data_IF_608449543377
#
_entry.id   IF_608449543377
#
_cell.length_a   1.000
_cell.length_b   1.000
_cell.length_c   1.000
_cell.angle_alpha   90.00
_cell.angle_beta   90.00
_cell.angle_gamma   90.00
#
_symmetry.space_group_name_H-M   'P 1'
#
loop_
_entity.id
_entity.type
_entity.pdbx_description
1 polymer ?
#
# COMPACT_ATOMS: atom_id res chain seq x y z
N UNK A 1 27.62 53.40 -49.89
CA UNK A 1 28.85 52.99 -49.90
C UNK A 1 29.22 51.70 -49.41
N UNK A 2 29.98 51.35 -50.42
CA UNK A 2 31.15 50.25 -50.98
C UNK A 2 30.85 49.12 -49.53
N UNK A 3 30.78 48.18 -49.79
CA UNK A 3 31.38 46.72 -50.28
C UNK A 3 32.54 46.20 -49.36
N UNK A 4 32.64 44.67 -49.83
CA UNK A 4 33.68 43.89 -49.69
C UNK A 4 32.84 42.29 -49.14
N UNK A 5 32.38 41.73 -49.85
CA UNK A 5 33.40 40.81 -51.12
C UNK A 5 34.26 39.71 -50.09
N UNK A 6 33.77 38.29 -50.54
CA UNK A 6 34.68 37.35 -50.04
C UNK A 6 33.67 36.00 -50.46
N UNK A 7 33.95 35.51 -51.34
CA UNK A 7 33.68 34.20 -52.13
C UNK A 7 34.70 32.79 -51.92
N UNK A 8 33.98 32.07 -51.29
CA UNK A 8 35.04 30.34 -51.37
C UNK A 8 33.63 29.80 -51.49
N UNK A 9 33.60 29.01 -52.76
CA UNK A 9 35.07 28.06 -53.41
C UNK A 9 34.57 26.58 -52.34
N UNK A 10 33.60 25.90 -53.12
CA UNK A 10 33.44 24.21 -52.97
C UNK A 10 34.75 23.50 -53.27
N UNK A 11 35.53 22.36 -52.74
CA UNK A 11 36.26 22.02 -52.96
C UNK A 11 35.82 20.66 -52.62
N UNK A 12 35.04 19.59 -53.10
CA UNK A 12 35.12 18.18 -52.73
C UNK A 12 36.63 17.43 -52.49
N UNK A 13 36.44 16.38 -51.35
CA UNK A 13 36.93 15.54 -50.94
C UNK A 13 36.57 14.57 -50.00
N UNK A 14 35.61 13.29 -50.26
CA UNK A 14 35.87 12.26 -50.41
C UNK A 14 36.07 11.40 -48.87
N UNK A 15 35.44 10.88 -48.44
CA UNK A 15 35.29 9.66 -47.53
C UNK A 15 36.01 9.80 -46.12
N UNK A 16 35.14 10.20 -45.44
CA UNK A 16 35.06 9.27 -44.06
C UNK A 16 33.48 9.17 -43.58
N UNK A 17 33.23 7.66 -43.85
CA UNK A 17 32.04 7.47 -43.43
C UNK A 17 32.12 6.75 -42.02
N UNK A 18 31.80 7.91 -41.07
CA UNK A 18 31.79 6.76 -39.89
C UNK A 18 30.60 6.66 -39.24
N UNK A 19 29.97 5.63 -39.56
CA UNK A 19 28.54 5.20 -39.36
C UNK A 19 28.34 5.29 -38.13
N UNK A 20 27.72 6.58 -37.58
CA UNK A 20 26.75 6.29 -36.83
C UNK A 20 25.84 5.19 -36.35
N UNK A 21 25.89 4.12 -36.06
CA UNK A 21 25.41 3.18 -35.61
C UNK A 21 24.14 3.41 -34.59
N UNK A 22 22.98 3.86 -34.79
CA UNK A 22 21.60 3.86 -34.24
C UNK A 22 21.49 2.10 -34.12
N UNK A 23 22.21 1.49 -32.78
CA UNK A 23 22.16 0.61 -32.21
C UNK A 23 20.61 0.80 -31.89
N UNK A 24 19.58 0.34 -32.15
CA UNK A 24 18.22 -0.01 -31.69
C UNK A 24 17.87 0.02 -30.58
N UNK A 25 17.43 0.72 -29.20
CA UNK A 25 17.22 0.85 -28.35
C UNK A 25 16.09 -0.37 -28.15
N UNK A 26 16.34 -2.01 -28.24
CA UNK A 26 15.56 -2.82 -27.63
C UNK A 26 14.31 -2.46 -26.69
N UNK A 27 12.84 -2.73 -26.87
CA UNK A 27 11.90 -2.73 -25.67
C UNK A 27 12.36 -3.65 -24.44
N UNK A 28 12.51 -2.47 -23.28
CA UNK A 28 13.01 -3.47 -22.22
C UNK A 28 11.47 -4.01 -21.92
N UNK A 29 11.15 -5.20 -22.12
CA UNK A 29 9.69 -5.61 -22.33
C UNK A 29 9.47 -5.92 -20.91
N UNK A 30 8.06 -5.46 -20.63
CA UNK A 30 7.62 -5.15 -19.28
C UNK A 30 7.15 -6.59 -18.58
N UNK A 31 7.57 -7.45 -18.38
CA UNK A 31 6.91 -8.75 -17.87
C UNK A 31 7.67 -9.18 -16.96
N UNK A 32 8.37 -8.37 -15.37
CA UNK A 32 8.47 -8.36 -13.99
C UNK A 32 6.64 -8.91 -13.54
N UNK A 33 6.64 -9.81 -13.53
CA UNK A 33 5.72 -10.42 -12.82
C UNK A 33 5.77 -10.57 -11.21
N UNK A 34 5.73 -9.18 -10.31
CA UNK A 34 5.65 -8.74 -9.60
C UNK A 34 5.01 -9.86 -8.18
N UNK A 35 5.51 -10.95 -8.03
CA UNK A 35 4.77 -12.37 -7.58
C UNK A 35 4.50 -11.42 -5.96
N UNK A 36 3.69 -11.14 -5.66
CA UNK A 36 3.04 -10.35 -4.28
C UNK A 36 2.47 -11.87 -3.70
N UNK A 37 3.86 -12.55 -2.76
CA UNK A 37 3.61 -13.54 -1.72
C UNK A 37 3.01 -12.97 -0.94
N UNK A 38 1.77 -13.27 -0.18
CA UNK A 38 0.86 -12.45 0.89
C UNK A 38 1.84 -13.66 1.84
N UNK A 39 2.82 -12.92 2.66
CA UNK A 39 3.10 -13.62 3.99
C UNK A 39 2.20 -13.38 4.91
N UNK A 40 1.32 -14.39 6.13
CA UNK A 40 0.50 -14.87 6.69
C UNK A 40 1.36 -14.76 7.99
N UNK A 41 2.21 -13.56 8.42
CA UNK A 41 2.66 -13.59 9.85
C UNK A 41 1.88 -12.77 10.41
N UNK A 42 1.77 -13.36 11.75
CA UNK A 42 1.10 -12.52 12.78
C UNK A 42 1.54 -12.16 13.95
N UNK A 43 2.23 -10.52 14.20
CA UNK A 43 3.09 -10.14 15.08
C UNK A 43 1.93 -9.38 16.23
N UNK A 44 2.48 -10.74 17.39
CA UNK A 44 1.72 -10.13 18.80
C UNK A 44 2.02 -8.58 18.97
N UNK A 45 1.01 -7.33 19.38
CA UNK A 45 1.22 -6.38 20.24
C UNK A 45 2.21 -6.45 21.27
N UNK A 46 2.51 -7.86 22.03
CA UNK A 46 3.65 -7.43 22.86
C UNK A 46 4.99 -8.41 22.16
N UNK A 47 5.41 -8.20 20.93
CA UNK A 47 6.41 -9.24 19.98
C UNK A 47 7.75 -7.96 20.70
N UNK A 48 8.61 -7.96 20.72
CA UNK A 48 9.42 -7.26 20.47
C UNK A 48 10.12 -6.71 19.32
N UNK A 49 9.64 -7.63 18.09
CA UNK A 49 9.90 -7.21 16.60
C UNK A 49 9.23 -5.75 16.90
N UNK A 50 7.77 -5.39 17.18
CA UNK A 50 7.17 -4.50 16.72
C UNK A 50 8.09 -2.97 17.66
N UNK A 51 8.29 -3.18 18.47
CA UNK A 51 9.30 -2.07 19.24
C UNK A 51 10.17 -1.65 18.57
N UNK A 52 10.83 -2.87 17.94
CA UNK A 52 12.27 -2.41 17.50
C UNK A 52 11.83 -2.16 16.14
N UNK A 53 11.16 -2.11 15.25
CA UNK A 53 10.45 -1.35 13.96
C UNK A 53 9.77 -0.01 14.72
N UNK A 54 8.96 0.36 15.45
CA UNK A 54 8.66 1.40 15.42
C UNK A 54 9.79 2.32 15.88
N UNK A 55 11.20 2.10 16.82
CA UNK A 55 11.95 2.77 17.00
C UNK A 55 13.24 3.05 15.92
N UNK A 56 13.45 2.07 14.95
CA UNK A 56 13.80 2.11 13.69
C UNK A 56 13.41 2.10 12.44
N UNK A 57 13.30 3.61 11.94
CA UNK A 57 12.37 3.76 10.60
C UNK A 57 13.33 2.92 9.04
N UNK A 58 14.19 2.10 9.35
CA UNK A 58 15.20 2.10 8.31
C UNK A 58 15.11 0.69 8.05
N UNK A 59 15.52 0.31 7.19
CA UNK A 59 15.75 -1.01 6.08
C UNK A 59 17.02 -1.92 7.41
N UNK A 60 15.86 -3.38 7.55
CA UNK A 60 16.84 -4.10 8.22
C UNK A 60 16.83 -5.31 7.64
N UNK A 61 18.24 -5.66 7.46
CA UNK A 61 18.06 -7.71 7.14
C UNK A 61 18.03 -8.33 8.22
N UNK A 62 16.93 -9.29 7.68
CA UNK A 62 16.52 -10.13 9.19
C UNK A 62 17.55 -10.74 9.45
N UNK A 63 18.58 -11.25 8.76
CA UNK A 63 19.97 -12.08 9.58
C UNK A 63 21.14 -11.79 10.29
N UNK A 64 20.80 -10.35 10.56
CA UNK A 64 21.90 -9.37 11.19
C UNK A 64 21.23 -9.09 12.27
N UNK A 65 19.35 -9.61 12.52
CA UNK A 65 18.81 -8.92 13.27
C UNK A 65 18.69 -10.30 14.63
N UNK A 66 19.79 -10.35 15.71
CA UNK A 66 20.01 -10.80 17.00
C UNK A 66 18.75 -10.34 17.92
N UNK A 67 17.02 -10.75 17.69
CA UNK A 67 16.43 -10.51 18.63
C UNK A 67 15.10 -11.83 18.77
N UNK A 68 15.33 -12.11 20.29
CA UNK A 68 14.05 -13.35 20.22
C UNK A 68 12.92 -12.65 20.29
N UNK A 69 12.20 -13.22 18.94
CA UNK A 69 10.94 -13.09 18.82
C UNK A 69 9.96 -13.98 17.89
N UNK A 70 9.03 -14.81 17.84
CA UNK A 70 8.32 -15.18 17.37
C UNK A 70 7.73 -14.44 16.02
N UNK A 71 7.77 -13.71 15.82
CA UNK A 71 7.45 -13.10 14.35
C UNK A 71 8.48 -12.91 13.24
N UNK A 72 9.38 -12.88 14.39
CA UNK A 72 11.30 -12.81 13.32
C UNK A 72 11.19 -14.01 12.37
N UNK A 73 10.96 -15.44 13.37
CA UNK A 73 11.13 -16.40 12.90
C UNK A 73 10.45 -17.15 12.21
N UNK A 74 9.40 -16.73 12.17
CA UNK A 74 8.34 -16.81 10.80
C UNK A 74 8.59 -15.80 9.80
N UNK A 75 9.23 -14.35 9.50
CA UNK A 75 9.53 -14.02 8.73
C UNK A 75 10.21 -14.47 7.97
N UNK A 76 11.67 -15.02 8.89
CA UNK A 76 12.98 -16.11 8.54
C UNK A 76 12.67 -17.13 7.43
N UNK A 77 11.56 -18.07 8.00
CA UNK A 77 10.40 -18.96 7.52
C UNK A 77 10.13 -18.65 6.04
N UNK A 78 9.85 -18.02 6.05
CA UNK A 78 8.73 -16.94 4.75
C UNK A 78 9.77 -16.79 3.90
N UNK A 79 10.97 -16.56 4.21
CA UNK A 79 12.28 -16.18 3.02
C UNK A 79 12.43 -15.16 2.71
N UNK A 80 11.87 -13.77 4.17
CA UNK A 80 12.28 -12.58 3.85
C UNK A 80 13.64 -12.14 3.70
N UNK A 81 13.99 -11.45 3.53
CA UNK A 81 15.79 -10.97 3.46
C UNK A 81 15.57 -9.49 4.61
N UNK A 82 15.12 -8.75 3.90
CA UNK A 82 14.67 -7.52 4.26
C UNK A 82 13.31 -6.89 4.56
N UNK A 83 13.21 -6.34 5.46
CA UNK A 83 12.02 -5.62 6.30
C UNK A 83 12.46 -4.24 6.14
N UNK A 84 11.24 -3.30 5.60
CA UNK A 84 11.17 -2.39 5.29
C UNK A 84 10.28 -1.04 6.06
N UNK A 85 10.57 -0.56 7.47
CA UNK A 85 9.53 -0.28 8.07
C UNK A 85 8.67 1.13 7.47
N UNK A 86 7.47 0.77 7.03
CA UNK A 86 6.62 2.31 6.83
C UNK A 86 6.37 2.70 7.88
N UNK A 87 6.37 3.84 8.54
CA UNK A 87 6.29 4.85 10.12
C UNK A 87 6.12 6.06 9.21
N UNK A 88 5.03 6.74 9.90
CA UNK A 88 4.12 7.95 9.86
C UNK A 88 3.76 8.75 10.73
N UNK A 89 4.52 9.79 11.34
CA UNK A 89 4.22 10.78 12.35
C UNK A 89 4.59 10.14 13.77
N UNK A 90 5.67 8.94 13.49
CA UNK A 90 6.05 8.72 14.50
C UNK A 90 5.34 7.17 14.49
N UNK A 91 4.57 6.61 14.26
CA UNK A 91 3.78 5.41 14.23
C UNK A 91 4.06 4.53 13.21
N UNK A 92 4.14 3.41 13.99
CA UNK A 92 4.44 2.23 12.62
C UNK A 92 3.29 1.81 11.69
N UNK A 93 2.85 1.93 10.42
CA UNK A 93 1.88 2.00 10.29
C UNK A 93 1.79 0.53 8.78
N UNK A 94 2.59 0.03 8.76
CA UNK A 94 3.13 -1.30 8.20
C UNK A 94 4.70 -1.81 8.03
N UNK A 95 4.38 -2.51 6.96
CA UNK A 95 6.37 -3.40 6.81
C UNK A 95 5.82 -4.12 5.25
N UNK A 96 6.96 -3.29 4.99
CA UNK A 96 7.62 -4.37 3.34
C UNK A 96 8.26 -5.02 3.97
N UNK A 97 8.31 -5.99 3.18
CA UNK A 97 8.88 -7.49 3.50
C UNK A 97 9.42 -7.75 1.66
N UNK A 98 10.94 -7.77 1.63
CA UNK A 98 11.43 -8.42 0.73
C UNK A 98 12.36 -9.63 0.74
N UNK A 99 12.24 -10.54 0.01
CA UNK A 99 12.84 -11.73 -0.43
C UNK A 99 14.39 -11.86 -0.50
N UNK A 100 15.08 -12.38 -0.56
CA UNK A 100 16.16 -12.75 -1.29
C UNK A 100 16.31 -12.24 -2.77
N UNK A 101 17.35 -11.44 -3.14
CA UNK A 101 17.36 -10.92 -4.27
C UNK A 101 17.29 -11.76 -5.45
N UNK A 102 17.02 -11.82 -6.55
CA UNK A 102 17.01 -12.78 -7.84
C UNK A 102 18.38 -13.04 -8.47
N UNK A 103 19.29 -11.88 -7.96
CA UNK A 103 20.53 -12.17 -8.33
C UNK A 103 22.05 -12.65 -7.37
N UNK A 104 20.94 -12.84 -6.36
CA UNK A 104 21.64 -13.89 -5.21
C UNK A 104 22.80 -13.01 -4.55
N UNK A 105 22.76 -11.78 -4.74
CA UNK A 105 23.65 -11.25 -4.48
C UNK A 105 23.05 -10.41 -3.22
N UNK A 106 23.89 -9.84 -1.74
CA UNK A 106 22.78 -8.83 -0.52
C UNK A 106 22.93 -7.52 -1.06
N UNK A 107 21.68 -7.44 -0.46
CA UNK A 107 21.36 -5.85 -0.92
C UNK A 107 22.18 -4.99 -0.42
N UNK A 108 22.55 -4.19 -1.24
CA UNK A 108 23.75 -2.87 -1.12
C UNK A 108 23.77 -2.30 0.41
N UNK A 109 24.28 -1.34 0.05
CA UNK A 109 23.93 -0.03 0.74
C UNK A 109 23.26 1.35 0.30
N UNK A 110 23.10 1.28 -0.95
CA UNK A 110 22.60 1.85 -1.77
C UNK A 110 21.25 1.72 -2.15
N UNK A 111 21.07 0.37 -1.96
CA UNK A 111 19.52 -0.31 -2.40
C UNK A 111 18.89 -0.27 -1.02
N UNK A 112 19.30 -0.39 0.35
CA UNK A 112 18.99 0.23 1.52
C UNK A 112 18.94 2.03 1.36
N UNK A 113 18.88 2.23 1.22
CA UNK A 113 18.61 3.79 1.42
C UNK A 113 17.82 3.99 -0.17
N UNK A 114 17.78 3.69 -0.94
CA UNK A 114 16.59 3.24 -1.84
C UNK A 114 15.42 3.09 -1.11
N UNK A 115 15.47 2.62 -0.92
CA UNK A 115 13.97 1.26 0.17
C UNK A 115 13.94 2.54 1.05
N UNK A 116 14.61 3.18 2.15
CA UNK A 116 14.34 3.70 3.11
C UNK A 116 13.49 5.51 2.51
N UNK A 117 14.50 5.74 1.36
CA UNK A 117 14.02 6.80 0.61
C UNK A 117 12.16 7.10 0.23
N UNK A 118 12.27 5.82 -0.35
CA UNK A 118 10.99 5.11 -0.91
C UNK A 118 9.86 4.58 0.28
N UNK A 119 9.75 4.11 1.26
CA UNK A 119 9.32 4.16 2.46
C UNK A 119 8.87 5.23 2.98
N UNK A 120 9.88 6.48 3.39
CA UNK A 120 9.93 7.63 3.75
C UNK A 120 8.15 8.59 2.72
N UNK A 121 8.47 8.38 1.53
CA UNK A 121 7.69 8.93 1.02
C UNK A 121 6.49 8.37 0.69
N UNK A 122 6.45 6.83 0.64
CA UNK A 122 4.91 6.25 0.55
C UNK A 122 4.15 5.80 1.34
N UNK A 123 4.85 6.04 3.20
CA UNK A 123 4.21 5.91 4.38
C UNK A 123 3.02 6.62 4.77
N UNK A 124 3.36 7.68 4.11
CA UNK A 124 1.82 8.86 4.50
C UNK A 124 1.08 8.81 3.41
N UNK A 125 1.04 8.58 2.25
CA UNK A 125 0.24 7.89 1.03
C UNK A 125 -0.16 6.77 2.12
N UNK A 126 0.13 5.57 2.48
CA UNK A 126 -0.28 4.30 2.47
C UNK A 126 -1.65 4.91 3.62
N UNK A 127 -0.94 5.73 5.03
CA UNK A 127 -1.76 6.25 6.06
C UNK A 127 -3.46 6.58 5.59
N UNK A 128 -2.94 7.40 4.82
CA UNK A 128 -4.45 7.66 3.92
C UNK A 128 -5.09 7.24 3.44
N UNK A 129 -4.52 5.97 2.35
CA UNK A 129 -5.31 5.05 2.29
C UNK A 129 -6.30 4.22 2.73
N UNK A 130 -5.43 3.56 3.88
CA UNK A 130 -5.84 3.19 5.24
C UNK A 130 -6.81 3.78 5.81
N UNK A 131 -6.76 4.84 6.21
CA UNK A 131 -7.86 5.84 6.78
C UNK A 131 -9.10 5.75 5.78
N UNK A 132 -9.13 6.14 4.57
CA UNK A 132 -10.09 6.00 3.38
C UNK A 132 -10.77 4.88 3.59
N UNK A 133 -10.30 3.87 3.45
CA UNK A 133 -10.88 2.45 3.68
C UNK A 133 -11.72 2.15 4.68
N UNK A 134 -10.73 2.79 5.60
CA UNK A 134 -11.79 2.51 7.17
C UNK A 134 -12.98 3.30 7.37
N UNK A 135 -13.10 4.54 6.79
CA UNK A 135 -14.03 5.48 6.81
C UNK A 135 -15.26 4.95 5.74
N UNK A 136 -14.75 3.74 4.36
CA UNK A 136 -15.57 3.46 3.86
C UNK A 136 -16.27 2.72 3.94
N UNK A 137 -15.52 1.39 5.06
CA UNK A 137 -16.18 -0.03 5.21
C UNK A 137 -16.94 0.71 6.57
N UNK A 138 -16.96 1.65 7.46
CA UNK A 138 -17.71 2.27 8.91
C UNK A 138 -19.30 3.11 8.00
N UNK A 139 -18.62 3.58 6.75
CA UNK A 139 -20.32 4.36 6.46
C UNK A 139 -20.91 2.98 5.71
N UNK A 140 -20.03 2.38 4.89
CA UNK A 140 -21.29 1.04 4.68
C UNK A 140 -22.00 0.51 5.42
N UNK A 141 -20.91 -0.04 6.89
CA UNK A 141 -21.57 -0.60 8.09
C UNK A 141 -22.96 0.02 8.81
N UNK A 142 -22.45 1.35 8.79
CA UNK A 142 -23.72 2.42 8.82
C UNK A 142 -25.47 2.34 7.92
N UNK A 143 -25.08 2.30 6.58
CA UNK A 143 -26.04 2.30 5.74
C UNK A 143 -27.00 1.16 5.46
N UNK A 144 -25.97 -0.12 6.22
CA UNK A 144 -26.69 -1.22 6.35
C UNK A 144 -27.55 -1.51 7.38
N UNK A 145 -27.19 -1.27 8.77
CA UNK A 145 -27.61 -0.75 9.88
C UNK A 145 -29.09 0.18 10.07
N UNK A 146 -29.15 1.55 9.29
CA UNK A 146 -29.72 2.43 8.87
C UNK A 146 -31.13 1.73 8.42
N UNK A 147 -30.31 0.82 6.99
CA UNK A 147 -31.54 0.15 6.05
C UNK A 147 -32.43 -0.95 7.24
N UNK A 148 -31.51 -2.08 7.84
CA UNK A 148 -31.96 -3.04 8.71
C UNK A 148 -33.16 -2.18 9.85
N UNK A 149 -32.59 -1.22 10.65
CA UNK A 149 -33.35 -0.25 11.50
C UNK A 149 -34.98 -0.07 10.40
N UNK A 150 -34.74 0.35 9.37
CA UNK A 150 -35.74 0.58 8.77
C UNK A 150 -36.95 -0.29 8.41
N UNK A 151 -36.16 -1.27 7.79
CA UNK A 151 -37.29 -2.40 7.97
C UNK A 151 -37.80 -3.19 8.85
N UNK A 152 -36.92 -3.23 9.94
CA UNK A 152 -37.59 -3.64 11.34
C UNK A 152 -38.49 -2.84 11.84
N UNK A 153 -38.82 -1.02 11.59
CA UNK A 153 -39.96 -0.25 12.04
C UNK A 153 -40.78 -0.31 11.08
N UNK A 154 -40.85 -0.58 9.86
CA UNK A 154 -41.88 -1.60 8.51
C UNK A 154 -42.90 -2.09 9.05
N UNK A 155 -41.76 -3.31 9.19
CA UNK A 155 -41.97 -4.47 9.97
C UNK A 155 -43.26 -4.29 11.15
N UNK A 156 -42.48 -4.11 12.13
CA UNK A 156 -43.55 -3.19 13.50
C UNK A 156 -44.77 -2.56 13.09
N UNK A 157 -44.86 -1.22 12.68
CA UNK A 157 -46.19 -0.74 12.07
C UNK A 157 -47.17 -1.53 11.35
N UNK A 158 -46.35 -2.82 9.84
CA UNK A 158 -47.16 -3.29 9.76
C UNK A 158 -48.03 -4.51 10.23
N UNK A 159 -47.47 -5.17 11.36
CA UNK A 159 -47.59 -5.92 12.56
C UNK A 159 -48.88 -5.55 13.71
N UNK A 160 -49.09 -3.85 13.87
CA UNK A 160 -50.55 -3.29 14.20
C UNK A 160 -51.55 -3.67 14.46
N UNK A 161 -52.52 -3.93 14.86
CA UNK A 161 -53.97 -4.15 14.43
C UNK A 161 -54.30 -2.65 13.93
N UNK A 162 -55.17 -2.67 12.96
CA UNK A 162 -55.93 -1.18 12.16
C UNK A 162 -56.97 -0.88 12.97
N UNK A 163 -57.36 -1.59 13.89
CA UNK A 163 -58.41 -1.05 14.69
C UNK A 163 -58.34 -1.70 16.45
N UNK A 164 -58.29 -1.35 17.35
CA UNK A 164 -58.49 -1.49 18.82
C UNK A 164 -59.38 -2.96 18.90
N UNK A 165 -58.58 -3.86 19.42
CA UNK A 165 -59.06 -5.32 19.46
C UNK A 165 -60.29 -4.94 20.50
N UNK A 166 -61.52 -5.78 20.41
CA UNK A 166 -62.41 -5.76 21.36
C UNK A 166 -62.51 -6.63 22.24
N UNK A 167 -62.18 -6.53 23.65
CA UNK A 167 -62.14 -7.22 24.77
C UNK A 167 -63.04 -7.15 25.34
N UNK A 168 -64.07 -8.44 26.24
CA UNK A 168 -64.75 -8.43 27.07
C UNK A 168 -64.13 -7.52 28.41
N UNK A 169 -65.32 -6.81 29.01
CA UNK A 169 -64.91 -6.02 30.22
C UNK A 169 -63.35 -4.98 30.48
N UNK A 170 -63.05 -4.76 29.40
CA UNK A 170 -61.79 -3.63 29.26
C UNK A 170 -62.15 -2.88 28.09
N UNK A 171 -61.46 -1.23 28.60
CA UNK A 171 -61.52 -0.38 27.65
C UNK A 171 -59.96 -0.38 27.39
N UNK A 172 -59.65 -0.29 26.11
CA UNK A 172 -58.39 -0.13 25.39
C UNK A 172 -58.16 1.26 24.88
N UNK A 173 -57.01 1.77 24.96
CA UNK A 173 -56.36 3.12 24.56
C UNK A 173 -55.17 2.98 23.82
N UNK A 174 -54.43 3.20 22.68
CA UNK A 174 -53.31 3.03 22.58
C UNK A 174 -52.57 4.26 21.92
N UNK A 175 -51.39 4.55 22.57
CA UNK A 175 -49.93 5.40 22.08
C UNK A 175 -48.82 4.41 21.34
N UNK A 176 -48.95 4.98 19.73
CA UNK A 176 -47.95 4.44 19.12
C UNK A 176 -46.95 5.29 19.31
N UNK A 177 -45.60 5.52 19.66
CA UNK A 177 -44.35 6.45 19.02
C UNK A 177 -43.46 5.55 18.55
#
# INVERSE_FOLDING_TARGET
MASITSRWRRKDKDKDQSAVSTAAIEPVSPQMVVEVINIDVDIAPTDPLLAYFQESANPVELSRLNLQSPALDELRAAGVAVVVPLVSQGELIGLVNLGQRLSEQEYSTDDRKLLNDLSTQAAPAVRVAQLVRQQQIEARNRERLEQELRVARLIQQTLLPKSLPELADFSLAAYYQ
#
